data_IF_903481131560
#
_entry.id   IF_903481131560
#
_cell.length_a   1.000
_cell.length_b   1.000
_cell.length_c   1.000
_cell.angle_alpha   90.00
_cell.angle_beta   90.00
_cell.angle_gamma   90.00
#
_symmetry.space_group_name_H-M   'P 1'
#
loop_
_entity.id
_entity.type
_entity.pdbx_description
1 polymer ?
#
# COMPACT_ATOMS: atom_id res chain seq x y z
N UNK A 1 36.39 18.43 -4.08
CA UNK A 1 34.83 18.88 -4.64
C UNK A 1 33.92 18.06 -4.24
N UNK A 2 33.16 18.94 -2.81
CA UNK A 2 32.35 17.90 -2.28
C UNK A 2 31.03 18.48 -2.57
N UNK A 3 30.23 18.26 -3.21
CA UNK A 3 29.02 19.10 -3.38
C UNK A 3 27.89 18.58 -3.90
N UNK A 4 27.51 16.99 -5.15
CA UNK A 4 26.79 16.84 -5.30
C UNK A 4 25.71 14.96 -4.67
N UNK A 5 26.33 14.92 -3.64
CA UNK A 5 25.78 13.82 -2.75
C UNK A 5 24.11 14.42 -1.95
N UNK A 6 24.20 15.24 -1.84
CA UNK A 6 23.25 15.72 -0.52
C UNK A 6 22.04 16.44 -1.13
N UNK A 7 22.30 16.91 -2.89
CA UNK A 7 20.79 17.46 -3.77
C UNK A 7 19.83 16.50 -3.65
N UNK A 8 20.94 15.23 -3.98
CA UNK A 8 19.81 14.26 -4.45
C UNK A 8 18.37 13.43 -4.02
N UNK A 9 18.94 13.11 -2.38
CA UNK A 9 18.19 12.80 -1.58
C UNK A 9 17.00 13.45 -1.27
N UNK A 10 17.19 15.06 -1.55
CA UNK A 10 15.97 16.34 -1.37
C UNK A 10 15.17 16.05 -2.29
N UNK A 11 15.76 15.81 -3.36
CA UNK A 11 14.62 16.17 -4.42
C UNK A 11 13.20 15.08 -4.53
N UNK A 12 13.63 13.56 -4.29
CA UNK A 12 12.45 12.60 -3.50
C UNK A 12 11.79 13.48 -2.52
N UNK A 13 11.97 13.51 -1.41
CA UNK A 13 11.51 14.25 -0.58
C UNK A 13 10.82 15.64 -0.61
N UNK A 14 11.02 16.62 -1.36
CA UNK A 14 10.61 17.54 -1.68
C UNK A 14 9.15 17.35 -2.91
N UNK A 15 9.17 16.43 -3.53
CA UNK A 15 8.59 16.02 -4.48
C UNK A 15 7.31 15.58 -3.67
N UNK A 16 7.36 14.50 -2.95
CA UNK A 16 6.36 14.00 -1.87
C UNK A 16 6.54 15.19 -0.63
N UNK A 17 6.98 16.02 -0.43
CA UNK A 17 6.14 16.57 0.72
C UNK A 17 5.73 17.90 0.70
N UNK A 18 6.23 18.60 -0.54
CA UNK A 18 5.51 19.76 -1.51
C UNK A 18 5.18 19.51 -2.49
N UNK A 19 5.50 19.12 -3.43
CA UNK A 19 4.60 18.62 -4.70
C UNK A 19 3.43 17.66 -4.91
N UNK A 20 3.92 16.61 -3.95
CA UNK A 20 2.65 15.72 -4.12
C UNK A 20 1.44 16.13 -2.65
N UNK A 21 2.38 16.81 -1.87
CA UNK A 21 1.30 17.44 -0.69
C UNK A 21 -0.14 18.47 -1.57
N UNK A 22 0.74 19.70 -2.19
CA UNK A 22 0.27 20.60 -2.95
C UNK A 22 -0.84 19.96 -4.47
N UNK A 23 -0.65 18.90 -4.77
CA UNK A 23 -1.37 18.45 -5.99
C UNK A 23 -2.27 17.51 -4.66
N UNK A 24 -2.11 17.06 -3.96
CA UNK A 24 -3.61 16.12 -3.30
C UNK A 24 -4.21 17.46 -2.65
N UNK A 25 -4.24 18.52 -2.18
CA UNK A 25 -4.85 19.26 -2.05
C UNK A 25 -5.67 19.89 -3.07
N UNK A 26 -5.37 19.82 -4.28
CA UNK A 26 -6.06 20.66 -5.18
C UNK A 26 -6.79 19.94 -5.81
N UNK A 27 -6.51 18.30 -6.00
CA UNK A 27 -7.04 17.34 -6.00
C UNK A 27 -8.07 16.90 -4.93
N UNK A 28 -8.34 17.17 -3.75
CA UNK A 28 -8.89 16.74 -2.72
C UNK A 28 -10.35 18.00 -3.06
N UNK A 29 -9.70 19.60 -3.42
CA UNK A 29 -10.52 20.23 -4.30
C UNK A 29 -11.60 19.68 -4.79
N UNK A 30 -10.86 19.53 -6.16
CA UNK A 30 -11.95 19.10 -6.88
C UNK A 30 -12.74 17.72 -7.25
N UNK A 31 -12.23 16.70 -6.10
CA UNK A 31 -12.94 15.83 -5.77
C UNK A 31 -14.54 16.39 -4.28
N UNK A 32 -14.03 17.03 -3.73
CA UNK A 32 -15.28 17.90 -3.11
C UNK A 32 -16.62 18.24 -3.92
N UNK A 33 -16.28 18.70 -5.18
CA UNK A 33 -17.57 19.51 -6.00
C UNK A 33 -17.72 18.43 -6.98
N UNK A 34 -16.48 17.04 -7.63
CA UNK A 34 -16.51 16.47 -8.88
C UNK A 34 -16.15 15.31 -8.31
N UNK A 35 -16.77 14.35 -7.71
CA UNK A 35 -16.81 13.01 -7.35
C UNK A 35 -15.75 12.25 -8.23
N UNK A 36 -15.92 12.44 -10.01
CA UNK A 36 -15.10 11.62 -10.91
C UNK A 36 -13.79 12.72 -10.94
N UNK A 37 -13.07 13.51 -10.28
CA UNK A 37 -11.73 14.09 -10.49
C UNK A 37 -11.25 13.38 -9.56
N UNK A 38 -11.61 12.41 -8.53
CA UNK A 38 -10.97 11.68 -8.17
C UNK A 38 -9.71 10.50 -9.37
N UNK A 39 -10.08 10.59 -10.74
CA UNK A 39 -9.39 9.90 -11.52
C UNK A 39 -7.86 10.45 -11.77
N UNK A 40 -7.79 11.89 -11.37
CA UNK A 40 -6.80 12.52 -11.05
C UNK A 40 -5.74 12.28 -9.89
N UNK A 41 -5.95 11.66 -9.13
CA UNK A 41 -5.17 11.25 -8.48
C UNK A 41 -3.85 10.06 -8.75
N UNK A 42 -4.62 9.03 -9.34
CA UNK A 42 -3.51 8.49 -10.37
C UNK A 42 -2.82 9.26 -11.71
N UNK A 43 -3.67 9.81 -11.99
CA UNK A 43 -2.97 10.54 -13.61
C UNK A 43 -2.08 11.67 -13.44
N UNK A 44 -2.18 12.56 -11.95
CA UNK A 44 -1.32 13.35 -12.17
C UNK A 44 -0.18 13.76 -9.84
N UNK A 45 -1.57 13.03 -9.23
CA UNK A 45 -0.61 13.22 -7.98
C UNK A 45 0.43 11.93 -7.83
N UNK A 46 0.29 10.57 -8.02
CA UNK A 46 0.77 9.60 -8.05
C UNK A 46 2.27 10.13 -9.09
N UNK A 47 2.00 10.17 -9.73
CA UNK A 47 3.19 9.91 -11.10
C UNK A 47 4.22 11.26 -10.42
N UNK A 48 4.25 12.32 -9.87
CA UNK A 48 4.90 13.20 -9.49
C UNK A 48 5.87 12.67 -8.49
N UNK A 49 5.39 11.97 -7.43
CA UNK A 49 5.62 11.35 -6.72
C UNK A 49 6.93 10.30 -6.57
N UNK A 50 6.48 9.53 -7.49
CA UNK A 50 7.50 7.93 -7.78
C UNK A 50 8.15 8.85 -8.72
N UNK A 51 8.40 9.50 -9.57
CA UNK A 51 9.07 10.23 -10.44
C UNK A 51 11.14 9.41 -10.19
N UNK A 52 12.03 8.78 -10.96
CA UNK A 52 12.94 8.06 -10.64
C UNK A 52 12.46 7.57 -9.73
N UNK A 53 11.73 6.77 -8.91
CA UNK A 53 12.08 5.84 -7.26
C UNK A 53 12.53 4.39 -8.31
N UNK A 54 12.62 4.23 -9.02
CA UNK A 54 13.11 2.93 -10.16
C UNK A 54 14.56 2.77 -10.09
N UNK A 55 15.17 4.12 -10.27
CA UNK A 55 16.82 3.91 -10.53
C UNK A 55 16.87 4.34 -9.03
N UNK A 56 15.88 5.18 -8.00
CA UNK A 56 16.95 5.52 -6.40
C UNK A 56 16.75 4.92 -5.57
N UNK A 57 15.22 3.52 -5.75
CA UNK A 57 14.69 3.33 -4.41
C UNK A 57 13.42 4.42 -3.82
N UNK A 58 12.72 3.97 -2.68
CA UNK A 58 12.01 4.66 -2.13
C UNK A 58 12.25 4.25 -0.59
N UNK A 59 12.63 4.95 0.68
CA UNK A 59 12.58 4.28 1.92
C UNK A 59 11.30 4.19 2.04
N UNK A 60 10.99 3.13 3.60
CA UNK A 60 9.61 3.12 4.16
C UNK A 60 8.56 4.43 4.36
N UNK A 61 9.21 5.25 4.49
CA UNK A 61 8.76 6.35 5.09
C UNK A 61 8.22 7.63 4.09
N UNK A 62 9.10 7.55 2.49
CA UNK A 62 9.00 8.05 1.56
C UNK A 62 7.11 7.34 1.30
N UNK A 63 7.65 5.84 0.69
CA UNK A 63 6.12 5.30 0.34
C UNK A 63 4.93 5.72 1.44
N UNK A 64 4.91 5.33 2.59
CA UNK A 64 3.96 6.12 3.44
C UNK A 64 3.57 7.45 3.29
N UNK A 65 4.38 8.28 2.60
CA UNK A 65 4.42 9.56 2.67
C UNK A 65 3.37 10.02 1.64
N UNK A 66 4.04 9.11 0.95
CA UNK A 66 3.16 9.06 -0.81
C UNK A 66 1.93 8.50 -0.72
N UNK A 67 1.38 7.26 0.12
CA UNK A 67 0.44 6.63 0.62
C UNK A 67 -1.03 7.61 1.40
N UNK A 68 -0.20 8.87 2.02
CA UNK A 68 -0.50 9.74 2.65
C UNK A 68 -1.17 10.69 2.09
N UNK A 69 0.11 11.22 0.98
CA UNK A 69 -0.64 11.67 -0.04
C UNK A 69 -1.97 11.51 -0.94
N UNK A 70 -1.89 10.35 -1.50
CA UNK A 70 -3.03 9.32 -2.13
C UNK A 70 -4.20 9.81 -1.21
N UNK A 71 -4.21 9.26 -0.02
CA UNK A 71 -5.44 9.05 0.69
C UNK A 71 -6.03 10.62 1.26
N UNK A 72 -5.09 11.50 1.55
CA UNK A 72 -4.92 12.55 1.26
C UNK A 72 -5.99 13.46 0.04
N UNK A 73 -6.00 12.99 -0.77
CA UNK A 73 -7.14 12.72 -2.29
C UNK A 73 -8.72 12.75 -2.35
N UNK A 74 -8.48 11.82 -0.85
CA UNK A 74 -9.86 11.49 -0.73
C UNK A 74 -10.78 12.13 0.60
N UNK A 75 -12.20 11.69 0.18
CA UNK A 75 -13.10 12.28 1.62
C UNK A 75 -12.33 11.33 2.36
N UNK A 76 -11.61 10.96 2.65
CA UNK A 76 -10.98 10.40 4.53
C UNK A 76 -9.93 11.27 4.48
N UNK A 77 -9.31 12.26 3.97
CA UNK A 77 -8.36 13.30 4.28
C UNK A 77 -8.18 13.61 5.54
N UNK A 78 -7.61 13.36 6.99
CA UNK A 78 -7.45 14.34 8.07
C UNK A 78 -7.74 13.01 8.83
N UNK A 79 -8.70 12.09 8.53
CA UNK A 79 -8.78 10.98 9.26
C UNK A 79 -7.91 9.42 9.85
N UNK A 80 -8.74 8.99 10.73
CA UNK A 80 -8.22 8.21 11.15
C UNK A 80 -8.05 6.39 10.35
N UNK A 81 -8.84 6.41 9.23
CA UNK A 81 -8.76 5.61 8.61
C UNK A 81 -7.67 4.65 7.65
N UNK A 82 -7.69 3.34 7.96
CA UNK A 82 -6.14 2.82 7.47
C UNK A 82 -6.02 3.51 6.05
N UNK A 83 -4.75 3.83 5.65
CA UNK A 83 -4.34 4.48 4.09
C UNK A 83 -4.43 3.04 3.09
N UNK A 84 -3.99 2.23 3.82
CA UNK A 84 -3.97 0.40 2.70
C UNK A 84 -5.62 0.32 2.89
N UNK A 85 -6.02 0.47 3.72
CA UNK A 85 -8.15 0.49 3.10
C UNK A 85 -8.28 0.78 2.17
N UNK A 86 -8.39 2.40 2.21
CA UNK A 86 -8.52 3.36 1.74
C UNK A 86 -8.23 3.50 -0.03
N UNK A 87 -6.74 3.06 0.17
CA UNK A 87 -6.16 3.18 -1.37
C UNK A 87 -6.91 1.96 -1.94
N UNK A 88 -6.74 0.80 -1.32
CA UNK A 88 -7.10 -0.75 -1.74
C UNK A 88 -8.78 -0.14 -2.50
N UNK A 89 -9.52 0.87 -1.31
CA UNK A 89 -10.59 0.45 -1.97
C UNK A 89 -11.68 1.69 -3.01
N UNK A 90 -10.72 2.76 -2.94
CA UNK A 90 -10.65 3.86 -3.95
C UNK A 90 -10.12 3.61 -5.29
N UNK A 91 -8.58 2.98 -5.22
CA UNK A 91 -8.29 3.09 -6.38
C UNK A 91 -7.82 1.77 -6.72
N UNK A 92 -7.50 0.73 -6.19
CA UNK A 92 -7.42 -0.99 -6.11
C UNK A 92 -5.55 -0.93 -5.09
N UNK A 93 -5.62 -2.12 -4.58
CA UNK A 93 -4.83 -2.55 -4.06
C UNK A 93 -3.16 -2.10 -4.72
N UNK A 94 -3.29 -2.80 -6.16
CA UNK A 94 -1.78 -1.72 -6.91
C UNK A 94 -1.55 -0.12 -6.99
N UNK A 95 -2.36 0.26 -6.43
CA UNK A 95 -2.27 1.70 -6.61
C UNK A 95 -1.70 2.04 -4.98
N UNK A 96 -1.31 0.88 -3.87
CA UNK A 96 -0.44 1.31 -2.65
C UNK A 96 0.77 1.41 -3.50
N UNK A 97 1.05 2.37 -2.63
CA UNK A 97 3.07 3.06 -3.11
C UNK A 97 4.12 1.61 -2.89
N UNK A 98 3.42 0.71 -1.72
CA UNK A 98 4.12 0.05 -0.86
C UNK A 98 4.04 -1.14 -1.32
N UNK A 99 3.52 -1.54 -2.18
CA UNK A 99 3.70 -2.25 -3.00
C UNK A 99 3.77 -2.08 -4.48
N UNK A 100 3.87 -0.79 -5.19
CA UNK A 100 3.69 -0.66 -6.59
C UNK A 100 5.32 -0.16 -6.80
N UNK A 101 5.68 0.43 -5.97
CA UNK A 101 7.42 1.16 -6.23
C UNK A 101 8.33 -0.28 -5.89
N UNK A 102 7.78 -0.80 -5.36
CA UNK A 102 8.98 -2.07 -4.48
C UNK A 102 8.87 -3.29 -6.32
N UNK A 103 7.62 -3.25 -7.02
CA UNK A 103 7.32 -4.03 -7.71
C UNK A 103 8.19 -3.56 -9.09
N UNK A 104 7.59 -2.21 -9.35
CA UNK A 104 8.71 -1.45 -10.25
C UNK A 104 9.69 -1.92 -10.53
N UNK A 105 10.43 -1.30 -8.91
CA UNK A 105 11.78 -1.65 -9.16
C UNK A 105 12.30 -3.01 -9.68
N UNK A 106 12.18 -3.93 -8.99
CA UNK A 106 11.87 -5.42 -9.53
C UNK A 106 11.61 -5.27 -10.88
N UNK A 107 10.60 -4.85 -11.34
CA UNK A 107 10.58 -5.36 -13.07
C UNK A 107 11.74 -4.34 -14.18
N UNK A 108 12.06 -3.07 -13.37
CA UNK A 108 12.92 -2.35 -14.05
C UNK A 108 14.30 -2.84 -13.64
N UNK A 109 14.46 -3.74 -12.95
CA UNK A 109 15.90 -4.58 -12.65
C UNK A 109 16.02 -5.89 -13.30
N UNK A 110 14.48 -6.14 -13.66
CA UNK A 110 14.25 -7.62 -14.76
C UNK A 110 15.08 -7.13 -16.09
N UNK A 111 13.77 -6.11 -16.52
CA UNK A 111 14.37 -5.98 -17.78
C UNK A 111 15.97 -5.43 -17.90
N UNK A 112 16.46 -4.36 -17.01
CA UNK A 112 17.72 -4.20 -17.48
C UNK A 112 18.74 -5.37 -17.46
N UNK A 113 18.80 -6.31 -16.55
CA UNK A 113 19.25 -7.70 -16.67
C UNK A 113 19.31 -8.49 -17.78
N UNK A 114 18.19 -8.92 -18.16
CA UNK A 114 18.13 -9.67 -19.28
C UNK A 114 18.64 -8.53 -20.93
N UNK A 115 18.72 -7.86 -21.13
CA UNK A 115 19.52 -6.53 -21.99
C UNK A 115 20.64 -6.07 -22.14
N UNK A 116 21.42 -6.26 -20.81
CA UNK A 116 22.54 -5.92 -20.47
C UNK A 116 23.90 -6.61 -21.09
N UNK A 117 25.07 -6.46 -21.84
CA UNK A 117 25.95 -7.58 -22.07
C UNK A 117 26.76 -8.10 -20.89
N UNK A 118 27.42 -8.88 -21.63
CA UNK A 118 28.61 -9.54 -20.80
C UNK A 118 29.27 -8.79 -19.85
N UNK A 119 30.32 -7.99 -20.17
CA UNK A 119 31.02 -6.73 -19.52
C UNK A 119 29.92 -6.02 -18.32
N UNK A 120 29.23 -5.86 -19.16
CA UNK A 120 27.93 -4.82 -17.99
C UNK A 120 27.64 -5.75 -17.03
N UNK A 121 27.33 -7.11 -17.18
CA UNK A 121 26.78 -8.05 -16.01
C UNK A 121 28.30 -8.26 -14.97
N UNK A 122 28.78 -8.11 -15.56
CA UNK A 122 29.81 -8.10 -14.70
C UNK A 122 30.40 -7.00 -13.18
N UNK A 123 30.19 -5.61 -13.99
CA UNK A 123 30.20 -4.40 -13.15
C UNK A 123 28.93 -4.38 -12.63
N UNK A 124 27.80 -4.87 -12.76
CA UNK A 124 26.30 -5.25 -12.31
C UNK A 124 26.54 -6.22 -10.92
N UNK A 125 26.96 -7.36 -11.13
CA UNK A 125 27.90 -8.03 -9.84
C UNK A 125 28.22 -8.08 -8.71
N UNK A 126 29.64 -6.92 -8.67
CA UNK A 126 30.84 -6.51 -8.25
C UNK A 126 29.71 -5.35 -7.57
N UNK A 127 28.63 -4.74 -8.12
CA UNK A 127 28.21 -3.57 -7.47
C UNK A 127 26.83 -4.04 -6.58
N UNK A 128 26.30 -5.24 -6.91
CA UNK A 128 25.36 -5.94 -6.33
C UNK A 128 26.06 -6.48 -4.90
N UNK A 129 26.97 -6.85 -5.12
CA UNK A 129 27.55 -7.54 -3.64
C UNK A 129 27.95 -6.85 -3.06
N UNK A 130 28.72 -5.58 -3.59
CA UNK A 130 29.01 -4.74 -2.59
C UNK A 130 27.88 -4.02 -1.52
N UNK A 131 26.58 -3.73 -2.03
CA UNK A 131 25.72 -2.84 -1.58
C UNK A 131 24.89 -4.28 -0.68
N UNK A 132 24.94 -5.54 -0.73
CA UNK A 132 24.26 -6.23 -0.23
C UNK A 132 25.59 -6.88 0.55
N UNK A 133 26.79 -6.40 0.73
CA UNK A 133 27.33 -6.42 2.00
C UNK A 133 27.40 -5.38 3.20
N UNK A 134 27.14 -4.32 2.35
CA UNK A 134 26.83 -3.06 3.11
C UNK A 134 25.53 -3.06 3.71
N UNK A 135 23.98 -3.67 3.32
CA UNK A 135 22.77 -3.85 3.64
C UNK A 135 23.43 -5.36 5.02
N UNK A 136 24.36 -6.23 4.71
CA UNK A 136 24.35 -7.29 5.98
C UNK A 136 24.75 -6.84 7.15
N UNK A 137 25.89 -5.85 6.87
CA UNK A 137 26.38 -5.20 7.96
C UNK A 137 25.52 -4.12 8.70
N UNK A 138 25.03 -3.14 8.15
CA UNK A 138 24.25 -2.37 8.88
C UNK A 138 23.02 -2.60 8.72
N UNK A 139 22.44 -3.25 8.14
CA UNK A 139 20.75 -3.87 8.38
C UNK A 139 19.98 -2.42 7.60
N UNK A 140 20.46 -1.46 7.07
CA UNK A 140 19.53 0.17 7.03
C UNK A 140 19.30 -0.20 5.35
N UNK A 141 18.01 0.43 5.67
CA UNK A 141 18.24 0.46 3.50
C UNK A 141 19.20 1.59 2.73
N UNK A 142 19.13 1.25 1.79
CA UNK A 142 20.62 1.70 0.97
C UNK A 142 19.87 2.37 0.15
N UNK A 143 18.78 3.54 0.50
CA UNK A 143 18.34 4.27 -0.70
C UNK A 143 18.97 5.13 -1.11
N UNK A 144 18.97 5.59 -2.16
CA UNK A 144 19.75 6.86 -4.13
C UNK A 144 20.58 6.28 -3.82
N UNK A 145 21.30 4.83 -3.78
CA UNK A 145 22.78 3.92 -3.70
C UNK A 145 22.48 3.70 -5.18
N UNK A 146 21.52 4.18 -5.89
CA UNK A 146 21.21 3.48 -6.98
C UNK A 146 20.37 1.82 -7.61
N UNK A 147 20.60 0.97 -9.15
CA UNK A 147 19.28 0.66 -9.26
C UNK A 147 19.41 -0.91 -8.37
N UNK A 148 20.72 -1.25 -8.35
CA UNK A 148 20.97 -2.75 -7.72
C UNK A 148 21.02 -2.25 -6.34
N UNK A 149 21.04 -1.33 -5.62
CA UNK A 149 20.51 -0.97 -3.77
C UNK A 149 19.31 -0.53 -3.83
N UNK A 150 18.19 -0.44 -4.99
CA UNK A 150 17.05 -0.03 -4.87
C UNK A 150 16.49 -1.65 -5.38
N UNK A 151 17.05 -2.42 -5.76
CA UNK A 151 16.29 -3.60 -6.24
C UNK A 151 16.91 -4.72 -4.91
N UNK A 152 17.78 -4.87 -4.53
CA UNK A 152 17.57 -5.39 -3.09
C UNK A 152 16.72 -4.96 -2.06
N UNK A 153 16.84 -3.88 -1.81
CA UNK A 153 15.72 -3.04 -1.16
C UNK A 153 14.14 -3.39 -1.06
N UNK A 154 13.87 -3.77 -2.67
CA UNK A 154 12.65 -4.62 -2.93
C UNK A 154 12.34 -5.70 -2.91
N UNK A 155 13.53 -6.38 -3.02
CA UNK A 155 13.53 -7.93 -2.84
C UNK A 155 13.11 -7.89 -1.17
N UNK A 156 14.21 -7.64 -0.59
CA UNK A 156 13.63 -7.64 1.07
C UNK A 156 12.50 -7.34 1.83
N UNK A 157 12.29 -6.39 0.79
CA UNK A 157 10.27 -6.05 1.02
C UNK A 157 9.12 -7.11 0.62
N UNK A 158 9.62 -8.00 0.00
CA UNK A 158 9.09 -8.87 -0.51
C UNK A 158 9.33 -10.14 0.79
N UNK A 159 10.37 -10.11 1.54
CA UNK A 159 10.58 -11.01 2.34
C UNK A 159 11.60 -12.02 1.14
N UNK A 160 12.09 -11.85 0.41
CA UNK A 160 13.31 -12.93 -0.32
C UNK A 160 14.51 -12.50 -0.47
N UNK A 161 15.35 -13.47 0.17
CA UNK A 161 17.08 -13.21 -0.09
C UNK A 161 17.63 -12.93 -1.23
N UNK A 162 18.45 -11.61 -1.73
CA UNK A 162 18.51 -11.38 -2.46
C UNK A 162 20.61 -11.91 -2.98
N UNK A 163 20.20 -13.24 -3.37
CA UNK A 163 21.38 -13.60 -3.45
C UNK A 163 22.46 -13.23 -4.22
N UNK A 164 22.29 -13.02 -5.67
CA UNK A 164 22.95 -12.63 -6.42
C UNK A 164 22.04 -11.65 -7.54
N UNK A 165 22.04 -10.71 -8.38
CA UNK A 165 21.85 -10.24 -9.58
C UNK A 165 20.57 -11.07 -10.08
N UNK A 166 21.16 -12.40 -10.62
CA UNK A 166 20.17 -13.06 -10.90
C UNK A 166 19.79 -14.83 -10.42
N UNK A 167 19.63 -13.98 -9.45
CA UNK A 167 19.35 -15.27 -8.15
C UNK A 167 18.97 -14.96 -7.35
N UNK A 168 17.32 -15.52 -6.43
CA UNK A 168 17.11 -14.52 -4.64
C UNK A 168 16.38 -15.91 -4.81
N UNK A 169 16.29 -16.15 -3.36
CA UNK A 169 15.76 -17.76 -2.62
C UNK A 169 14.31 -16.71 -2.10
N UNK A 170 13.39 -17.72 -2.45
CA UNK A 170 11.77 -16.48 -1.91
C UNK A 170 11.83 -17.51 -0.35
N UNK A 171 12.00 -18.54 -0.30
CA UNK A 171 11.46 -19.53 0.95
C UNK A 171 12.74 -20.47 0.91
N UNK A 172 12.31 -21.67 1.80
CA UNK A 172 13.70 -22.56 2.26
C UNK A 172 13.28 -23.58 0.97
N UNK A 173 14.46 -23.59 0.15
CA UNK A 173 14.62 -24.51 -0.88
C UNK A 173 14.21 -23.84 -2.31
N UNK A 174 13.28 -22.78 -2.23
CA UNK A 174 13.08 -22.43 -3.54
C UNK A 174 13.76 -20.93 -4.00
N UNK A 175 14.34 -21.57 -5.20
CA UNK A 175 15.37 -20.15 -5.51
C UNK A 175 14.08 -19.51 -7.08
N UNK A 176 14.10 -18.97 -7.29
CA UNK A 176 14.35 -17.76 -8.82
C UNK A 176 15.13 -17.20 -9.47
N UNK A 177 15.93 -18.17 -10.19
CA UNK A 177 16.45 -17.54 -11.47
C UNK A 177 16.12 -16.79 -12.59
N UNK A 178 16.50 -15.19 -12.59
CA UNK A 178 16.21 -14.54 -13.87
C UNK A 178 16.32 -15.00 -15.17
N UNK A 179 15.59 -15.58 -16.15
CA UNK A 179 15.64 -15.82 -17.47
C UNK A 179 15.63 -14.95 -18.38
N UNK A 180 15.76 -15.23 -19.48
CA UNK A 180 15.39 -14.23 -20.69
C UNK A 180 14.11 -14.83 -21.19
N UNK A 181 13.37 -15.78 -20.81
CA UNK A 181 11.89 -16.24 -20.96
C UNK A 181 10.93 -14.82 -20.51
N UNK A 182 10.12 -14.62 -21.08
CA UNK A 182 9.39 -13.91 -21.20
C UNK A 182 8.15 -13.69 -20.52
N UNK A 183 8.34 -15.45 -19.91
CA UNK A 183 6.82 -16.03 -19.05
C UNK A 183 7.29 -15.90 -17.76
N UNK A 184 8.51 -16.41 -17.74
CA UNK A 184 9.36 -16.25 -16.19
C UNK A 184 9.50 -15.00 -15.70
N UNK A 185 9.61 -13.70 -16.58
CA UNK A 185 9.70 -12.42 -15.53
C UNK A 185 7.97 -12.06 -15.48
N UNK A 186 6.81 -12.76 -15.98
CA UNK A 186 5.49 -12.47 -15.50
C UNK A 186 5.35 -13.39 -14.55
N UNK A 187 5.71 -14.57 -13.90
CA UNK A 187 5.65 -15.41 -12.88
C UNK A 187 6.33 -14.20 -11.89
N UNK A 188 7.87 -13.88 -11.73
CA UNK A 188 8.37 -13.30 -10.80
C UNK A 188 7.25 -12.03 -10.35
N UNK A 189 6.95 -11.17 -11.18
CA UNK A 189 6.33 -10.35 -10.99
C UNK A 189 5.17 -10.96 -10.11
N UNK A 190 4.20 -11.68 -10.44
CA UNK A 190 3.33 -11.89 -10.26
C UNK A 190 3.61 -12.36 -8.75
N UNK A 191 4.43 -13.88 -8.28
CA UNK A 191 4.77 -13.25 -7.31
C UNK A 191 5.10 -12.76 -6.03
N UNK A 192 6.24 -12.25 -6.75
CA UNK A 192 6.49 -10.94 -5.88
C UNK A 192 5.65 -9.80 -5.62
N UNK A 193 4.10 -9.56 -6.21
CA UNK A 193 3.26 -8.69 -6.38
C UNK A 193 2.51 -9.27 -4.96
N UNK A 194 1.93 -10.96 -5.29
CA UNK A 194 0.98 -11.17 -3.83
C UNK A 194 1.98 -11.06 -2.81
N UNK A 195 3.40 -11.44 -2.86
CA UNK A 195 4.08 -11.38 -1.16
C UNK A 195 4.47 -10.26 -1.01
N UNK A 196 4.76 -8.87 -1.77
CA UNK A 196 4.35 -7.92 -1.15
C UNK A 196 2.79 -7.03 -0.44
N UNK A 197 1.92 -7.71 -0.98
CA UNK A 197 0.46 -7.61 -0.74
C UNK A 197 0.10 -8.41 0.49
N UNK A 198 0.82 -9.14 1.01
CA UNK A 198 0.84 -9.86 2.28
C UNK A 198 1.81 -9.36 3.01
N UNK A 199 2.29 -8.72 2.87
CA UNK A 199 3.32 -7.73 3.64
C UNK A 199 2.37 -6.72 4.40
N UNK A 200 2.08 -6.28 3.49
CA UNK A 200 1.06 -4.59 3.35
C UNK A 200 0.24 -4.89 4.11
N UNK A 201 -1.00 -6.04 3.89
CA UNK A 201 -2.27 -6.41 5.13
C UNK A 201 -1.47 -6.72 5.91
N UNK A 202 -0.58 -7.89 6.41
CA UNK A 202 -0.05 -7.92 7.57
C UNK A 202 0.65 -7.03 8.15
N UNK A 203 1.06 -6.00 8.02
CA UNK A 203 1.23 -4.64 8.60
C UNK A 203 -0.15 -3.37 8.78
N UNK A 204 -0.93 -3.84 8.26
CA UNK A 204 -2.30 -3.09 8.04
C UNK A 204 -2.99 -3.72 9.47
N UNK A 205 -2.75 -4.69 9.40
CA UNK A 205 -3.44 -4.99 10.69
C UNK A 205 -2.96 -5.50 11.71
N UNK A 206 -1.53 -4.64 12.24
CA UNK A 206 -0.79 -4.67 13.60
C UNK A 206 -1.63 -3.01 13.81
N UNK A 207 -2.18 -2.20 12.95
CA UNK A 207 -2.19 -0.75 13.52
C UNK A 207 -3.86 -1.05 14.26
N UNK A 208 -4.11 -0.47 15.29
CA UNK A 208 -5.78 -0.69 16.00
C UNK A 208 -6.94 -0.27 14.56
N UNK A 209 -6.28 0.06 13.73
CA UNK A 209 -7.95 0.40 12.68
C UNK A 209 -7.25 -0.53 11.68
N UNK A 210 -6.56 -1.58 11.75
CA UNK A 210 -6.52 -2.65 10.94
C UNK A 210 -7.14 -4.05 11.72
N UNK A 211 -7.71 -3.86 12.74
CA UNK A 211 -8.41 -5.29 13.53
C UNK A 211 -9.30 -5.66 12.04
N UNK A 212 -9.37 -7.14 12.37
CA UNK A 212 -10.45 -7.99 11.07
C UNK A 212 -9.67 -8.02 10.03
N UNK A 213 -8.32 -7.54 9.24
CA UNK A 213 -7.41 -7.79 8.60
C UNK A 213 -6.15 -8.99 8.33
N UNK A 214 -6.59 -9.89 9.65
CA UNK A 214 -5.44 -11.02 10.44
C UNK A 214 -5.76 -12.10 9.32
N UNK A 215 -7.18 -11.77 8.38
CA UNK A 215 -7.21 -12.89 7.70
C UNK A 215 -6.76 -13.17 6.57
N UNK A 216 -6.02 -12.14 5.99
CA UNK A 216 -5.22 -11.79 4.96
C UNK A 216 -5.55 -10.73 3.86
N UNK A 217 -4.93 -10.90 2.60
CA UNK A 217 -6.02 -10.16 1.48
C UNK A 217 -6.85 -10.07 2.07
N UNK A 218 -7.88 -8.54 2.11
CA UNK A 218 -9.31 -8.80 1.64
C UNK A 218 -10.05 -8.56 0.62
N UNK A 219 -10.66 -8.92 -0.18
CA UNK A 219 -11.56 -9.36 -1.52
C UNK A 219 -12.58 -8.04 -1.79
N UNK A 220 -11.64 -6.69 -2.21
CA UNK A 220 -12.33 -5.41 -2.29
C UNK A 220 -13.19 -5.77 -3.82
N UNK A 221 -13.21 -6.42 -3.96
CA UNK A 221 -14.40 -6.70 -4.78
C UNK A 221 -15.75 -7.24 -4.60
N UNK A 222 -15.48 -7.75 -3.59
CA UNK A 222 -16.64 -8.64 -3.45
C UNK A 222 -17.63 -7.07 -2.39
N UNK A 223 -16.56 -6.16 -1.71
CA UNK A 223 -17.20 -5.20 -1.30
C UNK A 223 -17.91 -3.92 -2.12
N UNK A 224 -16.87 -4.07 -3.54
CA UNK A 224 -17.56 -3.25 -3.81
C UNK A 224 -18.46 -3.26 -4.73
N UNK A 225 -18.88 -4.57 -4.82
CA UNK A 225 -20.06 -5.26 -5.72
C UNK A 225 -21.36 -5.02 -4.78
N UNK A 226 -21.07 -5.48 -3.26
CA UNK A 226 -22.45 -4.85 -2.24
C UNK A 226 -22.95 -3.71 -2.13
N UNK A 227 -21.71 -2.78 -1.73
CA UNK A 227 -21.72 -1.24 -1.60
C UNK A 227 -22.65 -0.59 -3.06
N UNK A 228 -22.26 -1.18 -4.55
CA UNK A 228 -22.85 -0.49 -5.67
C UNK A 228 -24.49 -1.49 -5.26
N UNK A 229 -24.87 -2.21 -4.90
CA UNK A 229 -25.88 -3.31 -4.67
C UNK A 229 -26.77 -2.04 -3.84
N UNK A 230 -26.44 -1.80 -2.86
CA UNK A 230 -26.96 -0.71 -1.76
C UNK A 230 -27.36 0.38 -1.85
N UNK A 231 -26.40 1.05 -3.07
CA UNK A 231 -26.67 2.49 -3.70
C UNK A 231 -28.06 1.83 -4.79
N UNK A 232 -27.49 0.94 -5.44
CA UNK A 232 -29.16 0.84 -7.02
C UNK A 232 -30.37 0.54 -6.04
N UNK A 233 -30.58 0.14 -5.01
CA UNK A 233 -31.68 -0.30 -4.02
C UNK A 233 -32.05 0.74 -3.41
N UNK A 234 -31.41 2.17 -3.34
CA UNK A 234 -31.86 3.04 -2.57
C UNK A 234 -30.97 2.92 -0.97
N UNK A 235 -30.41 2.22 -0.58
CA UNK A 235 -29.67 1.93 0.83
C UNK A 235 -28.68 2.55 0.84
N UNK A 236 -28.45 4.10 0.64
CA UNK A 236 -27.38 5.05 0.17
C UNK A 236 -26.81 5.09 1.92
N UNK A 237 -27.49 4.90 3.05
CA UNK A 237 -26.87 4.89 4.30
C UNK A 237 -25.89 3.41 4.65
N UNK A 238 -26.44 2.56 4.03
CA UNK A 238 -26.01 1.12 4.44
C UNK A 238 -24.82 1.05 3.50
N UNK A 239 -24.96 1.75 2.66
CA UNK A 239 -23.87 1.31 1.40
C UNK A 239 -22.57 2.27 2.21
N UNK A 240 -22.78 3.56 2.93
CA UNK A 240 -22.12 4.42 3.57
C UNK A 240 -21.56 3.91 4.63
N UNK A 241 -22.41 3.26 5.49
CA UNK A 241 -21.88 2.52 6.55
C UNK A 241 -20.76 1.62 6.26
N UNK A 242 -20.95 0.46 5.64
CA UNK A 242 -19.78 -0.61 4.71
C UNK A 242 -19.05 -0.19 4.43
N UNK A 243 -18.97 1.39 3.60
CA UNK A 243 -17.92 1.82 2.87
C UNK A 243 -17.21 2.17 4.50
N UNK A 244 -17.64 2.82 5.66
CA UNK A 244 -17.00 3.42 6.67
C UNK A 244 -15.78 2.23 7.38
N UNK A 245 -16.83 1.15 7.57
CA UNK A 245 -15.96 0.02 8.26
C UNK A 245 -14.79 -0.63 7.47
N UNK A 246 -15.26 -0.76 5.87
CA UNK A 246 -14.67 -1.37 5.20
C UNK A 246 -13.09 -0.13 5.28
N UNK A 247 -13.07 1.06 5.30
CA UNK A 247 -12.07 1.59 5.86
C UNK A 247 -11.05 1.63 6.41
N UNK A 248 -11.88 1.22 7.80
CA UNK A 248 -11.59 1.10 9.15
C UNK A 248 -11.71 2.86 9.84
N UNK A 249 -12.73 3.31 9.47
CA UNK A 249 -13.07 5.37 10.03
C UNK A 249 -13.97 5.23 10.84
N UNK A 250 -14.51 3.92 11.45
CA UNK A 250 -15.52 3.64 12.56
C UNK A 250 -14.42 3.93 13.76
N UNK A 251 -15.00 4.66 14.67
CA UNK A 251 -13.77 4.78 15.66
C UNK A 251 -14.92 3.83 16.71
N UNK A 252 -14.09 3.17 17.35
CA UNK A 252 -14.86 2.59 18.51
C UNK A 252 -15.53 3.48 19.69
N UNK A 253 -17.23 3.73 19.81
CA UNK A 253 -17.38 4.68 21.13
C UNK A 253 -16.27 4.46 22.38
N UNK A 254 -15.66 3.25 22.61
CA UNK A 254 -15.16 3.20 23.82
C UNK A 254 -13.96 4.08 23.66
N UNK A 255 -13.24 4.13 22.52
CA UNK A 255 -11.50 5.24 22.87
C UNK A 255 -12.19 6.04 22.76
N UNK A 256 -13.50 7.02 22.96
CA UNK A 256 -13.33 8.56 22.54
C UNK A 256 -14.50 8.69 23.81
N UNK A 257 -14.95 8.06 24.61
CA UNK A 257 -16.22 8.35 25.70
C UNK A 257 -15.81 7.75 26.92
N UNK A 258 -16.50 8.38 27.74
CA UNK A 258 -15.97 7.65 29.30
C UNK A 258 -16.62 6.67 29.78
N UNK A 259 -16.31 5.94 30.52
CA UNK A 259 -16.95 4.59 30.64
C UNK A 259 -18.45 4.02 30.37
N UNK A 260 -19.02 5.10 31.52
CA UNK A 260 -20.55 5.19 31.71
C UNK A 260 -21.36 5.65 30.57
N UNK A 261 -20.68 6.34 29.24
CA UNK A 261 -21.29 6.55 28.27
C UNK A 261 -20.81 5.09 26.76
N UNK A 262 -20.01 4.03 27.20
CA UNK A 262 -19.54 3.38 26.00
C UNK A 262 -20.44 2.41 26.46
N UNK A 263 -22.08 2.53 26.42
CA UNK A 263 -23.17 1.43 26.21
C UNK A 263 -24.17 1.84 24.97
N UNK A 264 -24.26 0.39 24.34
CA UNK A 264 -25.04 0.81 23.11
C UNK A 264 -26.59 1.46 23.45
N UNK A 265 -26.89 2.59 23.08
CA UNK A 265 -27.74 3.36 23.07
C UNK A 265 -29.08 2.24 21.97
N UNK A 266 -28.57 1.22 21.08
CA UNK A 266 -29.67 0.51 20.46
C UNK A 266 -30.56 -0.34 21.15
N UNK A 267 -29.68 -1.28 21.80
CA UNK A 267 -30.06 -2.41 22.72
C UNK A 267 -30.14 -2.06 24.01
N UNK A 268 -31.16 -2.66 24.67
CA UNK A 268 -31.67 -2.44 25.90
C UNK A 268 -30.66 -3.35 27.09
N UNK A 269 -29.61 -4.22 26.26
CA UNK A 269 -28.70 -4.77 27.13
C UNK A 269 -28.05 -4.46 28.03
N UNK A 270 -27.28 -2.88 27.86
CA UNK A 270 -26.04 -2.19 28.38
C UNK A 270 -25.13 -2.64 28.24
N UNK A 271 -25.38 -3.73 26.42
CA UNK A 271 -23.80 -4.12 25.93
C UNK A 271 -23.01 -3.24 25.97
N UNK A 272 -21.21 -2.85 25.93
CA UNK A 272 -20.37 -2.11 25.54
C UNK A 272 -20.55 -2.05 23.44
N UNK A 273 -20.68 -0.45 23.24
CA UNK A 273 -20.78 -0.21 22.09
C UNK A 273 -19.72 -0.46 21.22
N UNK A 274 -19.12 -1.60 21.79
CA UNK A 274 -17.82 -2.51 20.37
C UNK A 274 -18.28 -2.23 18.80
N UNK A 275 -17.57 -2.07 18.01
CA UNK A 275 -17.72 -2.10 16.83
C UNK A 275 -18.45 -3.31 16.28
N UNK A 276 -17.83 -3.98 16.89
CA UNK A 276 -17.78 -5.70 16.16
C UNK A 276 -19.77 -5.72 17.47
N UNK A 277 -19.61 -5.46 17.85
CA UNK A 277 -21.72 -5.56 18.84
C UNK A 277 -22.67 -4.10 18.11
N UNK A 278 -21.90 -3.36 17.59
CA UNK A 278 -22.99 -2.44 16.31
C UNK A 278 -22.64 -3.10 15.14
N UNK A 279 -22.43 -3.63 14.79
CA UNK A 279 -22.06 -4.20 13.21
C UNK A 279 -22.61 -5.50 13.11
N UNK A 280 -23.01 -6.52 14.13
CA UNK A 280 -22.86 -7.50 14.02
C UNK A 280 -23.79 -8.74 15.36
N UNK A 281 -23.86 -8.20 16.76
CA UNK A 281 -24.31 -8.52 17.65
C UNK A 281 -25.22 -7.53 17.88
N UNK A 282 -25.59 -6.35 17.89
CA UNK A 282 -26.82 -5.87 18.04
C UNK A 282 -28.13 -6.43 17.87
N UNK A 283 -29.05 -6.54 18.91
CA UNK A 283 -30.15 -7.13 18.30
C UNK A 283 -31.12 -5.71 17.43
N UNK A 284 -30.52 -4.85 17.55
CA UNK A 284 -31.50 -3.68 17.03
C UNK A 284 -31.10 -3.42 15.53
N UNK A 285 -29.95 -4.36 14.99
CA UNK A 285 -29.52 -4.44 13.59
C UNK A 285 -30.80 -5.45 12.75
N UNK A 286 -31.50 -4.50 12.12
CA UNK A 286 -32.73 -5.23 11.48
C UNK A 286 -31.71 -6.42 11.10
N UNK A 287 -32.79 -7.33 11.53
CA UNK A 287 -32.49 -8.84 10.67
C UNK A 287 -32.92 -8.52 9.17
N UNK A 288 -31.93 -8.73 8.38
CA UNK A 288 -32.01 -8.87 6.88
C UNK A 288 -32.63 -9.74 6.46
N UNK A 289 -33.43 -9.86 6.26
CA UNK A 289 -34.54 -11.06 6.34
C UNK A 289 -33.83 -12.63 5.52
N UNK A 290 -33.35 -13.47 5.18
CA UNK A 290 -31.99 -14.30 4.72
C UNK A 290 -32.17 -14.61 3.18
N UNK A 291 -32.38 -13.71 2.31
CA UNK A 291 -32.61 -13.75 0.90
C UNK A 291 -31.10 -13.52 -0.01
N UNK A 292 -29.92 -12.85 1.08
CA UNK A 292 -29.01 -11.67 0.85
C UNK A 292 -28.00 -12.84 0.69
N UNK A 293 -27.79 -14.07 0.77
CA UNK A 293 -26.53 -14.91 0.65
C UNK A 293 -26.80 -16.14 0.29
#
# INVERSE_FOLDING_TARGET
MSGSGVRKASSLNFRIEVKGKDRAKRTRALVMVQPAALKLTMAGTHPVQVYSHQAQGASQSQMCGMGKNIKNTTRYAGTYACTTTVIAWQFGANANPLVRCPLEQIDMWLQTWIGITATDRHDARVNWQKHLSQYLSTKKCLVSMGPAAATINALLRTGWKPARPDLWKIDEGLNVQVSKEPFARFQILARAHHDLQVQVWKKAAEHEHGKGLETGIPSMQAARVATRYLHRHGHHIQAKALEYILVGFFRDPDEAMPEHKRVCNRCAKGCLATRFHIAYECEDNVKIDGELF
#
